data_IF_975345507788
#
_entry.id   IF_975345507788
#
_cell.length_a   1.000
_cell.length_b   1.000
_cell.length_c   1.000
_cell.angle_alpha   90.00
_cell.angle_beta   90.00
_cell.angle_gamma   90.00
#
_symmetry.space_group_name_H-M   'P 1'
#
loop_
_entity.id
_entity.type
_entity.pdbx_description
1 polymer ?
#
# COMPACT_ATOMS: atom_id res chain seq x y z
N UNK A 1 -6.57 6.95 -12.80
CA UNK A 1 -7.57 7.20 -12.11
C UNK A 1 -8.23 7.41 -10.90
N UNK A 2 -9.88 7.50 -10.53
CA UNK A 2 -9.99 7.46 -9.39
C UNK A 2 -10.37 6.17 -8.70
N UNK A 3 -10.05 4.92 -9.27
CA UNK A 3 -10.30 4.11 -8.73
C UNK A 3 -9.18 3.86 -7.20
N UNK A 4 -9.87 2.84 -6.32
CA UNK A 4 -8.59 2.49 -5.10
C UNK A 4 -7.53 1.77 -6.20
N UNK A 5 -7.70 0.89 -6.75
CA UNK A 5 -6.47 -0.04 -7.52
C UNK A 5 -5.41 1.50 -8.43
N UNK A 6 -6.11 2.32 -9.08
CA UNK A 6 -4.98 3.64 -9.93
C UNK A 6 -4.08 4.14 -7.92
N UNK A 7 -5.20 4.67 -6.97
CA UNK A 7 -4.68 5.55 -5.96
C UNK A 7 -3.53 4.35 -5.37
N UNK A 8 -3.55 3.41 -5.28
CA UNK A 8 -2.42 2.17 -4.68
C UNK A 8 -1.37 2.27 -5.67
N UNK A 9 -1.67 1.98 -6.96
CA UNK A 9 -0.26 2.17 -8.21
C UNK A 9 0.40 3.88 -7.88
N UNK A 10 -0.33 4.73 -8.01
CA UNK A 10 0.19 6.26 -7.76
C UNK A 10 0.83 6.67 -6.38
N UNK A 11 0.50 5.92 -5.55
CA UNK A 11 1.40 6.03 -3.92
C UNK A 11 2.50 4.76 -3.78
N UNK A 12 2.08 3.71 -4.44
CA UNK A 12 3.29 2.68 -4.98
C UNK A 12 4.16 3.46 -5.36
N UNK A 13 4.13 3.87 -6.24
CA UNK A 13 5.34 4.57 -7.43
C UNK A 13 6.11 5.44 -6.15
N UNK A 14 5.25 6.43 -5.51
CA UNK A 14 5.83 7.35 -4.57
C UNK A 14 6.76 6.95 -3.64
N UNK A 15 6.61 5.96 -2.93
CA UNK A 15 7.31 5.01 -2.18
C UNK A 15 8.14 4.86 -2.24
N UNK A 16 8.04 3.74 -3.44
CA UNK A 16 8.94 3.28 -4.63
C UNK A 16 10.36 4.31 -4.75
N UNK A 17 9.93 5.75 -5.34
CA UNK A 17 10.90 6.55 -5.39
C UNK A 17 11.69 7.05 -4.33
N UNK A 18 10.64 6.98 -3.09
CA UNK A 18 11.49 7.37 -1.60
C UNK A 18 12.61 6.33 -1.20
N UNK A 19 12.09 5.28 -1.48
CA UNK A 19 13.05 4.01 -1.25
C UNK A 19 14.70 4.41 -2.30
N UNK A 20 14.13 4.40 -3.31
CA UNK A 20 15.15 4.70 -4.00
C UNK A 20 16.34 6.09 -3.85
N UNK A 21 15.24 7.03 -2.92
CA UNK A 21 16.10 8.02 -3.16
C UNK A 21 16.54 8.11 -1.05
N UNK A 22 16.18 7.40 -0.72
CA UNK A 22 16.69 7.39 0.90
C UNK A 22 17.35 5.50 1.41
N UNK A 23 18.34 5.40 0.35
CA UNK A 23 18.38 3.59 -0.06
C UNK A 23 18.87 3.29 2.00
N UNK A 24 19.16 4.34 2.61
CA UNK A 24 19.58 3.81 3.94
C UNK A 24 18.73 4.36 4.95
N UNK A 25 17.50 4.66 4.88
CA UNK A 25 16.40 4.98 5.72
C UNK A 25 15.55 3.39 5.46
N UNK A 26 15.14 2.75 7.21
CA UNK A 26 14.32 1.67 6.94
C UNK A 26 12.60 1.74 6.47
N UNK A 27 11.82 0.95 6.00
CA UNK A 27 10.73 0.67 5.66
C UNK A 27 9.79 0.95 6.53
N UNK A 28 10.08 1.11 7.79
CA UNK A 28 9.11 1.86 8.82
C UNK A 28 9.23 3.24 8.83
N UNK A 29 9.83 4.01 8.72
CA UNK A 29 10.38 4.97 8.53
C UNK A 29 9.38 5.77 7.20
N UNK A 30 9.88 5.17 5.97
CA UNK A 30 9.29 5.10 4.62
C UNK A 30 7.57 5.06 4.75
N UNK A 31 7.43 4.19 5.38
CA UNK A 31 5.62 3.80 5.50
C UNK A 31 5.21 4.72 6.75
N UNK A 32 6.06 5.58 7.88
CA UNK A 32 5.69 6.06 9.01
C UNK A 32 4.60 4.77 9.78
N UNK A 33 5.28 3.58 9.83
CA UNK A 33 4.37 2.37 10.53
C UNK A 33 6.16 1.97 11.87
N UNK A 34 5.06 1.75 12.99
CA UNK A 34 5.56 1.11 13.85
C UNK A 34 6.57 -0.38 13.17
N UNK A 35 7.62 -1.07 13.80
CA UNK A 35 8.06 -2.09 13.55
C UNK A 35 6.94 -3.44 13.89
N UNK A 36 6.11 -3.10 14.66
CA UNK A 36 4.59 -3.88 14.71
C UNK A 36 3.45 -4.21 13.21
N UNK A 37 3.70 -3.00 13.34
CA UNK A 37 2.59 -2.37 12.13
C UNK A 37 3.60 -2.93 10.66
N UNK A 38 4.59 -2.66 10.70
CA UNK A 38 5.52 -3.20 9.41
C UNK A 38 5.26 -4.84 9.72
N UNK A 39 5.58 -5.42 10.32
CA UNK A 39 5.44 -6.68 10.55
C UNK A 39 4.06 -7.49 10.17
N UNK A 40 3.01 -6.34 10.77
CA UNK A 40 1.63 -7.35 10.62
C UNK A 40 1.34 -7.26 9.01
N UNK A 41 1.95 -6.40 8.25
CA UNK A 41 1.34 -5.79 7.02
C UNK A 41 2.04 -6.82 5.98
N UNK A 42 3.59 -7.49 6.30
CA UNK A 42 4.24 -8.03 5.90
C UNK A 42 3.10 -9.96 5.92
N UNK A 43 3.00 -9.82 7.41
CA UNK A 43 2.49 -11.19 6.85
C UNK A 43 1.38 -11.38 6.85
N UNK A 44 0.58 -10.17 6.48
CA UNK A 44 -0.94 -10.70 5.96
C UNK A 44 -1.43 -9.88 4.87
N UNK A 45 -0.18 -9.71 4.06
CA UNK A 45 -0.28 -8.92 2.93
C UNK A 45 -1.16 -10.18 1.69
N UNK A 46 -1.63 -11.47 1.87
CA UNK A 46 -2.17 -11.72 1.08
C UNK A 46 -3.93 -11.57 1.34
N UNK A 47 -3.76 -11.61 3.13
CA UNK A 47 -5.69 -11.20 3.70
C UNK A 47 -5.60 -9.75 3.32
N UNK A 48 -5.18 -8.84 3.22
CA UNK A 48 -5.16 -7.65 3.03
C UNK A 48 -5.57 -7.44 1.77
N UNK A 49 -4.81 -8.29 0.62
CA UNK A 49 -5.58 -8.70 -0.72
C UNK A 49 -7.24 -9.11 -1.15
N UNK A 50 -7.00 -10.43 -0.18
CA UNK A 50 -7.96 -10.94 -0.07
C UNK A 50 -9.38 -10.20 -0.04
N UNK A 51 -8.80 -9.24 1.39
CA UNK A 51 -10.14 -8.74 1.55
C UNK A 51 -10.44 -7.08 0.01
N UNK A 52 -9.17 -6.75 -0.16
CA UNK A 52 -9.81 -5.98 -1.22
C UNK A 52 -11.06 -6.38 -2.21
N UNK A 53 -10.46 -7.80 -2.60
CA UNK A 53 -11.11 -8.51 -3.72
C UNK A 53 -12.66 -8.65 -3.21
N UNK A 54 -12.74 -9.04 -1.86
CA UNK A 54 -14.20 -9.72 -1.30
C UNK A 54 -14.93 -8.76 -1.42
N UNK A 55 -14.42 -7.68 -0.74
CA UNK A 55 -15.24 -6.06 -0.89
C UNK A 55 -15.61 -5.10 -2.22
N UNK A 56 -14.56 -6.28 -3.20
CA UNK A 56 -14.79 -5.26 -4.49
C UNK A 56 -14.59 -3.66 -4.48
N UNK A 57 -13.29 -3.73 -3.78
CA UNK A 57 -12.92 -2.26 -3.11
C UNK A 57 -12.26 -1.58 -4.30
N UNK A 58 -10.97 -2.89 -5.21
CA UNK A 58 -10.29 -2.35 -6.28
C UNK A 58 -10.59 -1.61 -7.17
N UNK A 59 -12.07 -1.72 -7.71
CA UNK A 59 -12.64 -0.87 -8.78
C UNK A 59 -13.50 0.37 -8.15
N UNK A 60 -13.44 -0.01 -6.65
CA UNK A 60 -14.74 1.22 -6.35
C UNK A 60 -14.01 2.30 -6.70
N UNK A 61 -15.02 3.33 -7.00
CA UNK A 61 -14.83 4.59 -7.61
C UNK A 61 -15.00 5.93 -6.87
N UNK A 62 -15.88 5.48 -5.68
CA UNK A 62 -16.17 6.10 -4.15
C UNK A 62 -15.06 6.28 -3.53
N UNK A 63 -14.76 7.53 -3.24
CA UNK A 63 -14.31 7.77 -2.01
C UNK A 63 -13.88 7.33 -0.75
N UNK A 64 -14.84 7.32 -0.28
CA UNK A 64 -15.67 6.91 1.00
C UNK A 64 -15.24 5.62 1.17
N UNK A 65 -15.23 5.17 0.40
CA UNK A 65 -15.00 3.27 0.74
C UNK A 65 -13.53 3.28 1.08
N UNK A 66 -12.77 3.78 0.54
CA UNK A 66 -11.39 3.31 0.49
C UNK A 66 -10.49 4.67 1.04
N UNK A 67 -10.57 5.73 1.34
CA UNK A 67 -10.47 6.75 2.02
C UNK A 67 -9.59 6.49 3.00
N UNK A 68 -9.79 5.92 4.15
CA UNK A 68 -9.17 5.51 5.31
C UNK A 68 -8.46 4.10 4.69
N UNK A 69 -8.05 3.46 4.03
CA UNK A 69 -6.70 2.62 3.74
C UNK A 69 -5.89 3.60 2.39
N UNK A 70 -6.06 4.54 2.39
CA UNK A 70 -5.28 5.70 1.46
C UNK A 70 -4.42 6.69 2.23
N UNK A 71 -5.32 7.38 2.91
CA UNK A 71 -5.27 8.44 3.64
C UNK A 71 -4.71 7.91 5.18
N UNK A 72 -4.24 8.48 6.11
CA UNK A 72 -3.71 8.36 7.43
C UNK A 72 -5.20 8.34 8.17
N UNK A 73 -4.48 7.10 8.95
CA UNK A 73 -5.57 6.47 9.53
C UNK A 73 -4.82 5.44 10.92
N UNK A 74 -5.78 5.26 12.04
CA UNK A 74 -5.11 4.95 13.33
C UNK A 74 -5.11 3.26 12.99
N UNK A 75 -6.54 2.54 12.08
CA UNK A 75 -6.81 1.67 10.95
C UNK A 75 -7.26 1.13 10.21
N UNK A 76 -7.40 0.28 9.95
CA UNK A 76 -7.69 -0.09 8.25
C UNK A 76 -9.44 -0.85 8.40
N UNK A 77 -10.59 0.29 8.03
CA UNK A 77 -11.72 -0.21 7.79
C UNK A 77 -11.65 -1.76 7.79
N UNK A 78 -12.59 -2.76 7.90
CA UNK A 78 -12.49 -3.89 7.31
C UNK A 78 -11.86 -5.31 7.98
N UNK A 79 -10.62 -4.93 8.51
CA UNK A 79 -9.17 -5.67 9.27
C UNK A 79 -9.44 -5.42 10.64
N UNK A 80 -9.14 -6.64 11.07
CA UNK A 80 -8.35 -6.31 12.46
C UNK A 80 -8.16 -5.19 13.08
N UNK A 81 -7.73 -4.97 14.39
CA UNK A 81 -7.96 -3.49 15.52
C UNK A 81 -6.16 -3.08 15.32
N UNK A 82 -5.45 -4.48 14.59
CA UNK A 82 -4.05 -4.18 14.89
C UNK A 82 -3.68 -4.11 13.08
N UNK A 83 -4.15 -3.61 12.42
CA UNK A 83 -4.23 -3.15 10.45
C UNK A 83 -4.36 -1.93 10.56
N UNK A 84 -2.63 -1.22 11.10
CA UNK A 84 -2.38 -0.23 10.56
C UNK A 84 -3.34 0.60 9.21
N UNK A 85 -3.81 1.97 9.73
CA UNK A 85 -4.19 2.74 7.97
C UNK A 85 -3.06 2.64 7.07
N UNK A 86 -3.40 3.01 6.20
CA UNK A 86 -2.83 3.14 4.59
C UNK A 86 -2.45 1.58 4.17
N UNK A 87 -3.13 0.53 4.61
CA UNK A 87 -2.40 -0.54 3.90
C UNK A 87 -3.04 -0.72 2.46
N UNK A 88 -3.46 -0.05 2.21
CA UNK A 88 -3.63 -0.03 0.50
C UNK A 88 -2.32 0.52 -0.40
N UNK A 89 -2.02 1.28 0.44
CA UNK A 89 -0.34 2.16 0.18
C UNK A 89 0.58 1.45 0.28
N UNK A 90 0.66 0.06 1.32
CA UNK A 90 1.77 -0.90 1.72
C UNK A 90 1.18 -1.96 0.82
N UNK A 91 0.00 -2.36 0.13
CA UNK A 91 0.02 -3.18 -1.32
C UNK A 91 0.35 -2.41 -2.54
N UNK A 92 0.03 -1.33 -2.92
CA UNK A 92 0.52 -0.92 -4.02
C UNK A 92 2.37 -0.56 -4.21
N UNK A 93 2.96 -0.02 -3.05
CA UNK A 93 4.02 -0.26 -2.84
C UNK A 93 4.84 -1.55 -3.42
N UNK A 94 4.04 -2.51 -3.19
CA UNK A 94 4.76 -3.98 -3.20
C UNK A 94 4.35 -4.35 -4.64
N UNK A 95 3.38 -3.99 -5.40
CA UNK A 95 2.48 -4.12 -6.20
C UNK A 95 4.03 -3.27 -6.92
N UNK A 96 4.46 -2.27 -7.15
CA UNK A 96 5.33 -1.36 -7.90
C UNK A 96 6.95 -2.04 -7.83
N UNK A 97 7.18 -2.66 -6.37
CA UNK A 97 8.44 -3.13 -6.57
C UNK A 97 8.63 -4.70 -6.63
N UNK A 98 7.69 -5.20 -6.84
CA UNK A 98 7.29 -6.47 -7.81
C UNK A 98 7.19 -6.39 -9.53
N UNK A 99 6.64 -5.06 -9.83
CA UNK A 99 6.61 -4.90 -11.46
C UNK A 99 8.27 -4.46 -11.64
N UNK A 100 8.87 -3.40 -11.27
CA UNK A 100 10.27 -2.76 -11.17
C UNK A 100 11.26 -4.07 -11.23
N UNK A 101 11.38 -5.16 -10.59
CA UNK A 101 11.80 -6.09 -9.91
C UNK A 101 12.24 -6.82 -11.59
N UNK A 102 10.70 -7.05 -11.93
CA UNK A 102 10.82 -7.92 -13.32
C UNK A 102 10.99 -7.13 -14.49
N UNK A 103 10.82 -5.83 -14.40
CA UNK A 103 11.06 -4.95 -15.82
C UNK A 103 12.17 -3.99 -15.17
N UNK A 104 13.35 -4.19 -15.06
CA UNK A 104 14.38 -3.80 -14.83
C UNK A 104 15.11 -2.57 -15.97
N UNK A 105 14.54 -2.74 -17.06
CA UNK A 105 14.84 -1.39 -18.32
C UNK A 105 13.35 -0.77 -18.03
N UNK A 106 12.26 -0.93 -17.65
CA UNK A 106 11.68 0.07 -17.66
C UNK A 106 11.82 1.41 -16.67
N UNK A 107 11.69 2.90 -17.35
CA UNK A 107 11.67 4.09 -16.31
C UNK A 107 10.33 4.20 -15.45
N UNK A 108 10.47 4.97 -14.48
CA UNK A 108 9.38 5.21 -13.83
C UNK A 108 9.05 6.71 -14.30
N UNK A 109 7.94 6.61 -15.22
CA UNK A 109 7.49 7.81 -15.88
C UNK A 109 5.86 8.25 -15.24
#
# INVERSE_FOLDING_TARGET
GNRLLDQMVQNGKKLYLLDHLLPYVSDTVIMEYSPAQLAWCEENELEIWAHFLREELLYSSNWQDYRKLVEYSPNSPGMPPEAPGRTANWIGWQIVRSYMKRHPETRMT
#
